data_IF_287964970357
#
_entry.id   IF_287964970357
#
_cell.length_a   1.000
_cell.length_b   1.000
_cell.length_c   1.000
_cell.angle_alpha   90.00
_cell.angle_beta   90.00
_cell.angle_gamma   90.00
#
_symmetry.space_group_name_H-M   'P 1'
#
loop_
_entity.id
_entity.type
_entity.pdbx_description
1 polymer ?
#
# COMPACT_ATOMS: atom_id res chain seq x y z
N UNK A 1 23.47 18.81 -15.59
CA UNK A 1 23.59 17.16 -14.30
C UNK A 1 22.73 17.29 -13.35
N UNK A 2 21.62 17.01 -13.77
CA UNK A 2 20.55 16.74 -12.46
C UNK A 2 21.08 15.98 -11.23
N UNK A 3 21.10 16.91 -10.11
CA UNK A 3 21.16 16.35 -8.58
C UNK A 3 20.88 15.12 -8.08
N UNK A 4 21.60 14.54 -8.04
CA UNK A 4 21.23 12.89 -7.93
C UNK A 4 20.56 13.33 -5.96
N UNK A 5 19.24 12.82 -6.44
CA UNK A 5 18.82 12.90 -4.59
C UNK A 5 18.65 11.79 -4.52
N UNK A 6 19.40 11.27 -3.21
CA UNK A 6 19.20 10.25 -2.61
C UNK A 6 18.11 9.12 -2.32
N UNK A 7 17.58 8.00 -3.49
CA UNK A 7 16.15 7.07 -3.58
C UNK A 7 15.90 7.12 -2.21
N UNK A 8 14.86 7.75 -1.19
CA UNK A 8 14.51 7.54 -0.17
C UNK A 8 14.03 6.07 -0.09
N UNK A 9 14.88 5.49 0.78
CA UNK A 9 14.88 3.83 1.15
C UNK A 9 13.51 4.09 2.20
N UNK A 10 12.68 3.30 1.94
CA UNK A 10 11.61 2.78 2.38
C UNK A 10 11.90 1.90 3.82
N UNK A 11 12.78 2.35 4.74
CA UNK A 11 12.85 2.00 6.14
C UNK A 11 11.52 1.24 7.05
N UNK A 12 11.86 0.23 7.07
CA UNK A 12 10.66 -0.55 8.22
C UNK A 12 9.95 0.35 9.13
N UNK A 13 11.17 1.56 9.80
CA UNK A 13 10.54 2.22 10.62
C UNK A 13 10.50 3.88 10.39
N UNK A 14 10.10 4.09 9.11
CA UNK A 14 9.59 5.48 8.46
C UNK A 14 8.68 5.07 7.98
N UNK A 15 7.80 6.71 7.96
CA UNK A 15 7.10 6.86 7.18
C UNK A 15 6.91 6.64 5.70
N UNK A 16 6.03 6.04 4.68
CA UNK A 16 6.14 6.15 3.19
C UNK A 16 5.60 7.25 2.32
N UNK A 17 6.04 7.67 1.39
CA UNK A 17 6.07 8.33 0.78
C UNK A 17 4.67 8.30 -0.16
N UNK A 18 3.56 9.07 -0.09
CA UNK A 18 2.07 9.06 -1.31
C UNK A 18 2.79 8.04 -2.55
N UNK A 19 1.89 6.87 -2.51
CA UNK A 19 2.47 5.73 -3.39
C UNK A 19 1.66 6.49 -5.13
N UNK A 20 2.32 6.42 -5.92
CA UNK A 20 1.37 7.53 -7.26
C UNK A 20 1.35 6.26 -8.01
N UNK A 21 0.14 6.47 -9.21
CA UNK A 21 0.34 5.91 -10.28
C UNK A 21 1.06 5.34 -11.20
N UNK A 22 2.25 6.09 -11.23
CA UNK A 22 3.73 6.08 -11.82
C UNK A 22 4.20 4.85 -10.75
N UNK A 23 4.45 5.01 -9.98
CA UNK A 23 5.11 3.94 -8.97
C UNK A 23 6.10 2.68 -9.87
N UNK A 24 7.14 2.68 -9.97
CA UNK A 24 7.96 1.30 -11.45
C UNK A 24 8.32 2.02 -12.32
N UNK A 25 7.99 3.39 -12.52
CA UNK A 25 8.32 3.76 -14.19
C UNK A 25 9.93 4.31 -13.89
N UNK A 26 10.25 5.29 -13.08
CA UNK A 26 11.64 5.72 -12.83
C UNK A 26 12.19 5.84 -11.49
N UNK A 27 12.74 5.05 -10.77
CA UNK A 27 13.80 5.13 -9.57
C UNK A 27 13.92 6.69 -9.51
N UNK A 28 14.88 7.40 -10.48
CA UNK A 28 15.63 8.78 -10.26
C UNK A 28 15.06 9.99 -10.27
N UNK A 29 13.48 9.70 -10.60
CA UNK A 29 12.45 10.53 -10.46
C UNK A 29 11.33 11.54 -9.46
N UNK A 30 12.15 10.42 -8.73
CA UNK A 30 11.69 10.15 -7.08
C UNK A 30 10.19 9.70 -6.82
N UNK A 31 9.50 9.00 -8.01
CA UNK A 31 8.13 8.29 -7.82
C UNK A 31 8.32 7.14 -7.02
N UNK A 32 9.06 6.56 -6.82
CA UNK A 32 9.70 5.08 -6.55
C UNK A 32 10.13 5.09 -5.05
N UNK A 33 9.90 4.53 -3.93
CA UNK A 33 10.84 4.29 -3.06
C UNK A 33 11.63 3.25 -2.70
N UNK A 34 12.52 2.98 -2.66
CA UNK A 34 12.96 1.21 -2.59
C UNK A 34 13.06 0.66 -1.22
N UNK A 35 12.76 -0.54 -1.52
CA UNK A 35 13.06 -1.75 -0.10
C UNK A 35 14.69 -1.56 -0.04
N UNK A 36 14.93 -1.69 1.42
CA UNK A 36 16.09 -1.87 1.40
C UNK A 36 16.47 -3.39 1.94
N UNK A 37 17.58 -3.94 1.52
CA UNK A 37 17.82 -5.34 1.46
C UNK A 37 19.27 -5.56 1.53
N UNK A 38 19.62 -6.32 2.70
CA UNK A 38 20.90 -7.07 2.69
C UNK A 38 21.45 -7.91 1.97
N UNK A 39 23.28 -7.41 1.88
CA UNK A 39 23.99 -7.88 1.31
C UNK A 39 23.65 -9.51 1.03
N UNK A 40 23.87 -10.48 -0.21
CA UNK A 40 23.99 -9.74 -1.03
C UNK A 40 23.28 -9.46 -2.26
N UNK A 41 21.53 -9.10 -1.89
CA UNK A 41 20.33 -8.68 -2.48
C UNK A 41 20.56 -7.12 -2.58
N UNK A 42 20.76 -6.74 -3.77
CA UNK A 42 20.60 -5.21 -4.13
C UNK A 42 19.08 -4.64 -3.75
N UNK A 43 19.14 -3.39 -3.37
CA UNK A 43 17.75 -2.95 -3.19
C UNK A 43 16.67 -2.47 -3.64
N UNK A 44 15.39 -3.08 -3.93
CA UNK A 44 14.08 -3.20 -5.12
C UNK A 44 13.04 -2.42 -4.81
N UNK A 45 12.34 -2.20 -5.75
CA UNK A 45 10.97 -1.58 -5.70
C UNK A 45 10.05 -2.15 -4.75
N UNK A 46 8.86 -1.64 -3.88
CA UNK A 46 7.80 -2.61 -3.81
C UNK A 46 7.58 -3.38 -4.93
N UNK A 47 7.11 -4.54 -4.49
CA UNK A 47 5.78 -5.11 -5.43
C UNK A 47 4.87 -4.62 -5.63
N UNK A 48 3.69 -5.19 -6.52
CA UNK A 48 2.32 -4.79 -6.37
C UNK A 48 1.44 -4.97 -4.96
N UNK A 49 1.77 -6.20 -4.34
CA UNK A 49 0.96 -6.32 -3.46
C UNK A 49 1.80 -6.10 -2.24
N UNK A 50 3.18 -5.80 -1.87
CA UNK A 50 3.68 -4.62 -1.21
C UNK A 50 3.11 -3.20 -1.20
N UNK A 51 2.96 -2.77 -2.39
CA UNK A 51 1.62 -1.22 -2.52
C UNK A 51 0.63 -1.71 -1.89
N UNK A 52 0.25 -2.81 -2.50
CA UNK A 52 -1.63 -3.08 -1.94
C UNK A 52 -1.31 -2.89 -0.24
N UNK A 53 -0.70 -3.86 0.41
CA UNK A 53 -0.62 -3.64 1.71
C UNK A 53 -0.70 -2.39 2.02
N UNK A 54 0.48 -1.32 1.54
CA UNK A 54 0.52 -0.07 2.49
C UNK A 54 -0.47 0.89 2.15
N UNK A 55 -1.73 0.24 1.00
CA UNK A 55 -2.21 0.93 1.05
C UNK A 55 -3.65 0.90 2.01
N UNK A 56 -3.78 -0.80 2.71
CA UNK A 56 -4.38 -0.83 3.23
C UNK A 56 -5.44 -2.25 2.39
N UNK A 57 -5.18 -2.67 1.59
CA UNK A 57 -6.28 -3.88 0.90
C UNK A 57 -5.58 -4.93 1.46
N UNK A 58 -6.51 -5.87 1.92
CA UNK A 58 -6.39 -7.28 2.86
C UNK A 58 -5.39 -8.33 2.15
N UNK A 59 -4.48 -8.87 2.15
CA UNK A 59 -4.07 -10.11 1.83
C UNK A 59 -4.89 -10.83 0.51
N UNK A 60 -6.18 -11.40 0.59
CA UNK A 60 -7.02 -11.61 -0.01
C UNK A 60 -7.55 -11.19 -1.22
N UNK A 61 -7.37 -9.52 -1.17
CA UNK A 61 -7.49 -9.18 -2.31
C UNK A 61 -7.02 -9.50 -3.62
N UNK A 62 -7.58 -9.87 -4.63
CA UNK A 62 -7.51 -10.44 -5.90
C UNK A 62 -7.25 -9.51 -6.56
N UNK A 63 -6.18 -9.30 -7.57
CA UNK A 63 -5.61 -8.24 -8.63
C UNK A 63 -6.29 -8.94 -9.79
N UNK A 64 -6.52 -8.12 -10.85
CA UNK A 64 -7.04 -8.80 -12.33
C UNK A 64 -6.43 -9.59 -13.07
N UNK A 65 -6.68 -10.51 -13.88
CA UNK A 65 -6.42 -11.53 -14.20
C UNK A 65 -5.43 -10.82 -15.49
N UNK A 66 -4.28 -11.18 -16.18
CA UNK A 66 -3.64 -10.79 -17.08
C UNK A 66 -4.39 -11.11 -18.55
N UNK A 67 -4.53 -10.26 -18.68
CA UNK A 67 -5.63 -10.54 -20.54
C UNK A 67 -4.52 -11.06 -21.49
N UNK A 68 -4.95 -11.92 -22.16
CA UNK A 68 -4.27 -12.74 -23.50
C UNK A 68 -3.48 -11.75 -24.39
N UNK A 69 -2.37 -12.01 -24.01
CA UNK A 69 -1.70 -11.29 -25.22
C UNK A 69 -0.98 -10.37 -24.31
N UNK A 70 -0.78 -9.63 -23.28
CA UNK A 70 -0.87 -8.84 -22.30
C UNK A 70 0.85 -9.14 -21.49
N UNK A 71 1.91 -8.52 -22.46
CA UNK A 71 3.31 -8.76 -21.37
C UNK A 71 3.19 -8.62 -19.57
N UNK A 72 3.71 -9.22 -19.17
CA UNK A 72 4.37 -9.36 -18.11
C UNK A 72 4.60 -7.63 -17.20
N UNK A 73 5.49 -7.08 -18.05
CA UNK A 73 5.93 -5.62 -17.56
C UNK A 73 4.54 -4.76 -17.69
N UNK A 74 3.93 -5.08 -18.99
CA UNK A 74 2.52 -4.26 -18.94
C UNK A 74 1.42 -4.41 -18.06
N UNK A 75 0.85 -5.60 -17.39
CA UNK A 75 0.40 -6.17 -16.96
C UNK A 75 0.55 -5.63 -15.12
N UNK A 76 2.26 -5.66 -14.65
CA UNK A 76 3.03 -4.96 -13.57
C UNK A 76 2.33 -3.36 -13.72
N UNK A 77 2.73 -2.74 -14.75
CA UNK A 77 2.39 -1.21 -14.81
C UNK A 77 1.01 -1.26 -14.76
N UNK A 78 0.24 -1.51 -15.42
CA UNK A 78 -1.28 -1.46 -14.85
C UNK A 78 -1.65 -1.44 -13.54
N UNK A 79 -1.42 -2.94 -12.55
CA UNK A 79 -1.71 -2.98 -11.22
C UNK A 79 -1.21 -1.78 -10.70
N UNK A 80 0.33 -1.54 -10.86
CA UNK A 80 1.22 -0.37 -9.52
C UNK A 80 0.15 1.19 -10.21
N UNK A 81 -0.40 0.96 -11.50
CA UNK A 81 -1.59 2.49 -11.90
C UNK A 81 -2.59 2.06 -11.18
N UNK A 82 -3.42 1.14 -10.71
CA UNK A 82 -4.57 0.95 -10.09
C UNK A 82 -4.81 1.06 -8.92
N UNK A 83 -3.58 0.52 -8.12
CA UNK A 83 -3.24 0.56 -6.40
C UNK A 83 -2.76 2.05 -6.33
N UNK A 84 -2.04 3.06 -7.14
CA UNK A 84 -1.86 4.15 -6.74
C UNK A 84 -2.84 5.46 -7.10
N UNK A 85 -3.98 4.95 -7.60
CA UNK A 85 -4.99 5.69 -7.81
C UNK A 85 -5.99 5.39 -6.79
N UNK A 86 -5.64 4.52 -6.20
CA UNK A 86 -6.79 3.70 -5.30
C UNK A 86 -6.80 5.10 -3.58
N UNK A 87 -8.09 4.79 -3.48
CA UNK A 87 -8.30 5.49 -1.89
C UNK A 87 -8.04 4.10 -0.87
N UNK A 88 -7.06 4.52 -0.02
CA UNK A 88 -6.84 3.15 0.99
C UNK A 88 -8.19 2.98 1.67
N UNK A 89 -8.31 1.47 1.33
CA UNK A 89 -9.96 0.89 1.99
C UNK A 89 -10.24 1.28 3.05
N UNK A 90 -9.16 1.20 4.30
CA UNK A 90 -9.71 1.25 5.66
C UNK A 90 -9.82 2.62 5.92
N UNK A 91 -9.51 3.70 4.88
CA UNK A 91 -9.82 5.42 4.87
C UNK A 91 -11.04 5.34 4.87
N UNK A 92 -11.25 5.01 3.52
CA UNK A 92 -13.08 4.70 3.11
C UNK A 92 -14.07 4.44 3.94
N UNK A 93 -13.66 2.98 5.09
CA UNK A 93 -14.79 2.43 5.55
C UNK A 93 -15.10 3.06 6.85
N UNK A 94 -13.62 3.84 7.49
CA UNK A 94 -13.83 4.72 8.55
C UNK A 94 -14.68 6.10 8.10
N UNK A 95 -14.73 6.50 6.94
CA UNK A 95 -15.46 7.91 5.81
C UNK A 95 -16.93 6.91 5.75
N UNK A 96 -17.01 6.36 5.24
CA UNK A 96 -18.28 5.98 5.08
C UNK A 96 -19.42 5.60 6.50
N UNK A 97 -18.96 5.38 7.33
CA UNK A 97 -19.60 4.93 8.78
C UNK A 97 -19.73 6.21 9.18
N UNK A 98 -18.84 7.19 9.06
CA UNK A 98 -19.36 9.05 9.63
C UNK A 98 -20.49 9.34 8.52
N UNK A 99 -20.27 8.99 7.31
CA UNK A 99 -21.46 9.57 6.27
C UNK A 99 -22.92 8.59 6.54
N UNK A 100 -22.98 7.66 6.42
CA UNK A 100 -23.84 6.73 7.03
C UNK A 100 -24.60 7.09 8.15
N UNK A 101 -24.31 7.79 9.31
CA UNK A 101 -24.39 7.78 10.61
C UNK A 101 -25.26 9.42 10.22
N UNK A 102 -24.74 9.91 9.54
CA UNK A 102 -24.78 11.82 9.08
C UNK A 102 -26.09 11.90 8.47
N UNK A 103 -26.31 10.90 7.75
CA UNK A 103 -27.44 10.70 6.70
C UNK A 103 -28.63 10.13 7.52
N UNK A 104 -28.43 9.64 8.88
CA UNK A 104 -29.80 9.00 9.40
C UNK A 104 -30.16 7.56 9.33
N UNK A 105 -29.32 6.80 8.66
CA UNK A 105 -29.73 5.61 8.22
C UNK A 105 -29.26 4.32 8.85
N UNK A 106 -30.42 3.24 9.10
CA UNK A 106 -30.78 3.01 10.26
C UNK A 106 -30.68 1.40 10.12
N UNK A 107 -29.97 0.70 10.42
CA UNK A 107 -30.00 -0.99 10.49
C UNK A 107 -30.29 -1.52 11.75
N UNK A 108 -31.33 -2.64 11.85
CA UNK A 108 -32.12 -3.30 12.83
C UNK A 108 -30.52 -3.99 13.49
N UNK A 109 -30.44 -3.94 14.72
CA UNK A 109 -29.55 -4.25 15.18
C UNK A 109 -27.89 -3.52 15.43
N UNK A 110 -28.10 -2.51 14.79
CA UNK A 110 -26.91 -1.33 14.87
C UNK A 110 -27.02 -0.37 15.42
N UNK A 111 -25.93 0.07 16.37
CA UNK A 111 -26.02 1.11 17.27
C UNK A 111 -25.50 2.53 16.90
N UNK A 112 -24.57 2.07 15.97
CA UNK A 112 -23.44 3.16 15.20
C UNK A 112 -22.94 2.92 14.32
N UNK A 113 -23.23 3.62 12.63
CA UNK A 113 -22.60 3.16 11.89
C UNK A 113 -20.63 3.50 11.61
N UNK A 114 -20.42 4.80 12.37
CA UNK A 114 -19.40 5.22 12.79
C UNK A 114 -18.44 4.57 13.40
N UNK A 115 -19.04 3.76 14.62
CA UNK A 115 -18.55 3.06 15.04
C UNK A 115 -18.23 1.40 14.41
N UNK A 116 -19.23 1.00 13.86
CA UNK A 116 -18.76 -0.13 12.62
C UNK A 116 -18.03 0.17 11.79
N UNK A 117 -17.53 1.53 11.05
CA UNK A 117 -16.80 1.79 9.88
C UNK A 117 -15.58 2.09 10.71
N UNK A 118 -15.41 2.39 11.27
CA UNK A 118 -13.95 2.53 12.33
C UNK A 118 -13.45 0.60 12.88
N UNK A 119 -14.53 -0.03 13.34
CA UNK A 119 -14.09 -1.52 13.54
C UNK A 119 -13.95 -2.07 11.61
N UNK A 120 -13.92 -1.86 10.94
CA UNK A 120 -13.84 -2.38 9.69
C UNK A 120 -12.85 -1.77 9.14
N UNK A 121 -12.44 -0.82 9.26
CA UNK A 121 -11.17 0.15 9.49
C UNK A 121 -10.12 -0.49 9.71
N UNK A 122 -10.10 -0.46 11.29
CA UNK A 122 -9.05 -2.03 12.00
C UNK A 122 -8.97 -3.33 11.15
N UNK A 123 -10.12 -3.72 11.28
CA UNK A 123 -9.95 -5.13 10.68
C UNK A 123 -9.38 -4.81 9.04
N UNK A 124 -9.27 -3.40 7.90
CA UNK A 124 -8.61 -4.30 6.62
C UNK A 124 -7.45 -3.72 7.03
N UNK A 125 -6.70 -2.73 7.69
CA UNK A 125 -5.63 -2.74 8.65
C UNK A 125 -5.14 -3.84 8.75
N UNK A 126 -5.70 -4.68 9.59
CA UNK A 126 -4.44 -5.95 10.03
C UNK A 126 -4.90 -6.85 9.12
N UNK A 127 -5.55 -7.21 8.53
CA UNK A 127 -5.66 -7.86 6.96
C UNK A 127 -5.13 -7.46 6.26
N UNK A 128 -4.52 -5.99 6.10
CA UNK A 128 -3.41 -5.94 4.69
C UNK A 128 -2.15 -6.44 5.29
N UNK A 129 -1.92 -6.59 6.89
CA UNK A 129 -0.43 -6.88 7.69
C UNK A 129 0.36 -8.09 7.02
N UNK A 130 1.54 -8.35 6.97
CA UNK A 130 2.05 -9.51 6.66
C UNK A 130 1.89 -10.45 7.12
N UNK A 131 1.36 -12.13 7.24
CA UNK A 131 1.30 -12.85 7.95
C UNK A 131 2.85 -13.01 8.79
N UNK A 132 3.75 -12.82 8.25
CA UNK A 132 5.06 -13.21 9.35
C UNK A 132 5.91 -11.63 9.20
N UNK A 133 5.93 -10.93 10.71
CA UNK A 133 7.11 -10.02 10.36
C UNK A 133 8.35 -10.07 9.75
N UNK A 134 8.66 -9.18 9.02
CA UNK A 134 9.83 -9.07 8.39
C UNK A 134 10.67 -9.00 9.05
N UNK A 135 11.98 -9.96 8.54
CA UNK A 135 13.40 -10.40 8.85
C UNK A 135 14.04 -9.21 8.51
N UNK A 136 13.82 -8.10 9.10
CA UNK A 136 14.99 -7.01 9.35
C UNK A 136 16.38 -7.20 8.95
N UNK A 137 16.91 -7.85 8.37
CA UNK A 137 18.46 -8.46 8.69
C UNK A 137 19.49 -6.88 9.51
N UNK A 138 20.42 -7.96 10.28
CA UNK A 138 20.84 -6.76 10.73
C UNK A 138 22.00 -6.15 9.68
N UNK A 139 23.12 -5.11 9.79
CA UNK A 139 23.59 -4.33 9.66
C UNK A 139 22.50 -3.52 8.35
N UNK A 140 21.36 -3.35 8.06
CA UNK A 140 20.25 -2.49 7.78
C UNK A 140 20.66 -1.93 8.93
N UNK A 141 21.15 -0.66 8.75
CA UNK A 141 21.31 0.88 9.50
C UNK A 141 20.17 1.67 9.59
N UNK A 142 19.15 1.02 10.30
CA UNK A 142 17.82 2.32 10.57
C UNK A 142 18.61 3.54 10.77
N UNK A 143 18.01 4.01 9.98
CA UNK A 143 18.49 6.24 10.27
C UNK A 143 18.18 6.05 11.52
N UNK A 144 18.84 6.81 13.04
CA UNK A 144 18.33 7.51 13.82
C UNK A 144 17.51 8.11 13.00
#
# INVERSE_FOLDING_TARGET
SGKWKPNHLAWPNKQLDTLTSHYGNAVGRGESQLVPSSCPFLPRRFSVRECARVMGFPNNYSFRERRDGQGEMAYRKENYRMIGNAVCPPLIAALAGSVLDAAGIMRPGMSSWTEEGRRVAIYLSRASLRPRRAHVPMGCLVPE
#
